data_IF_763798965461
#
_entry.id   IF_763798965461
#
_cell.length_a   1.000
_cell.length_b   1.000
_cell.length_c   1.000
_cell.angle_alpha   90.00
_cell.angle_beta   90.00
_cell.angle_gamma   90.00
#
_symmetry.space_group_name_H-M   'P 1'
#
loop_
_entity.id
_entity.type
_entity.pdbx_description
1 polymer ?
#
# COMPACT_ATOMS: atom_id res chain seq x y z
N UNK A 1 -79.17 -17.21 19.86
CA UNK A 1 -78.31 -18.03 19.83
C UNK A 1 -76.81 -16.85 20.60
N UNK A 2 -76.46 -16.62 21.22
CA UNK A 2 -75.43 -16.08 22.12
C UNK A 2 -73.89 -16.46 21.23
N UNK A 3 -72.76 -15.24 21.24
CA UNK A 3 -71.63 -15.96 20.78
C UNK A 3 -71.28 -16.40 21.15
N UNK A 4 -70.18 -17.80 21.06
CA UNK A 4 -69.88 -18.43 21.91
C UNK A 4 -68.22 -18.35 22.73
N UNK A 5 -68.95 -18.65 24.19
CA UNK A 5 -68.12 -18.09 24.76
C UNK A 5 -66.56 -18.55 25.01
N UNK A 6 -65.48 -18.03 24.98
CA UNK A 6 -64.02 -18.31 25.08
C UNK A 6 -64.23 -18.70 26.05
N UNK A 7 -63.60 -19.87 26.66
CA UNK A 7 -63.14 -20.27 27.79
C UNK A 7 -62.07 -19.10 28.41
N UNK A 8 -62.31 -18.36 28.86
CA UNK A 8 -60.97 -17.90 30.18
C UNK A 8 -60.70 -18.18 31.11
N UNK A 9 -59.21 -19.07 30.83
CA UNK A 9 -58.18 -19.44 32.09
C UNK A 9 -57.02 -20.87 31.89
N UNK A 10 -57.11 -21.05 29.88
CA UNK A 10 -55.93 -21.39 29.76
C UNK A 10 -54.55 -20.55 28.88
N UNK A 11 -53.71 -20.29 30.02
CA UNK A 11 -52.72 -19.54 29.53
C UNK A 11 -52.12 -20.34 28.72
N UNK A 12 -52.17 -19.93 27.16
CA UNK A 12 -51.57 -21.13 26.39
C UNK A 12 -50.18 -20.81 26.67
N UNK A 13 -49.43 -21.10 27.71
CA UNK A 13 -47.92 -21.53 27.64
C UNK A 13 -47.21 -21.58 26.65
N UNK A 14 -47.47 -22.30 25.34
CA UNK A 14 -47.34 -23.10 24.24
C UNK A 14 -47.26 -21.48 23.44
N UNK A 15 -47.56 -20.36 23.20
CA UNK A 15 -47.59 -19.64 22.01
C UNK A 15 -45.75 -19.16 23.11
N UNK A 16 -45.71 -18.43 24.12
CA UNK A 16 -45.00 -18.12 24.81
C UNK A 16 -43.24 -19.17 25.33
N UNK A 17 -43.78 -20.26 25.16
CA UNK A 17 -42.62 -20.99 24.96
C UNK A 17 -42.38 -20.89 23.17
N UNK A 18 -43.25 -21.35 22.71
CA UNK A 18 -42.49 -20.91 21.26
C UNK A 18 -41.95 -19.91 20.80
N UNK A 19 -42.69 -18.56 21.38
CA UNK A 19 -42.04 -16.97 21.43
C UNK A 19 -40.96 -17.10 21.98
N UNK A 20 -40.21 -17.45 22.99
CA UNK A 20 -39.08 -17.29 24.10
C UNK A 20 -38.44 -18.57 23.36
N UNK A 21 -38.85 -19.53 22.62
CA UNK A 21 -37.56 -20.51 21.45
C UNK A 21 -37.12 -19.78 20.85
N UNK A 22 -38.25 -18.78 19.64
CA UNK A 22 -37.93 -18.14 18.61
C UNK A 22 -36.73 -16.96 18.80
N UNK A 23 -36.99 -17.02 20.74
CA UNK A 23 -36.44 -15.52 20.96
C UNK A 23 -35.09 -15.83 21.54
N UNK A 24 -34.23 -17.19 20.80
CA UNK A 24 -32.95 -17.97 21.43
C UNK A 24 -32.07 -17.37 20.68
N UNK A 25 -30.82 -16.61 21.31
CA UNK A 25 -29.76 -16.14 20.95
C UNK A 25 -29.07 -17.24 20.32
N UNK A 26 -29.22 -17.96 19.30
CA UNK A 26 -28.44 -18.73 18.71
C UNK A 26 -27.33 -17.86 18.10
N UNK A 27 -26.00 -18.69 19.06
CA UNK A 27 -24.60 -18.79 18.75
C UNK A 27 -24.12 -19.89 17.73
N UNK A 28 -23.24 -19.23 16.73
CA UNK A 28 -22.07 -20.55 15.98
C UNK A 28 -21.53 -20.05 15.91
N UNK A 29 -20.39 -21.16 15.71
CA UNK A 29 -18.95 -21.01 15.17
C UNK A 29 -19.02 -21.18 13.61
N UNK A 30 -18.09 -19.80 13.52
CA UNK A 30 -17.77 -19.57 11.58
C UNK A 30 -16.46 -19.16 11.47
N UNK A 31 -16.22 -18.84 10.20
CA UNK A 31 -14.63 -18.60 9.82
C UNK A 31 -14.88 -17.21 8.62
N UNK A 32 -14.24 -16.17 8.53
CA UNK A 32 -14.30 -14.68 7.82
C UNK A 32 -14.12 -15.47 6.80
N UNK A 33 -14.50 -14.98 5.82
CA UNK A 33 -14.71 -15.79 4.35
C UNK A 33 -14.20 -13.96 3.59
N UNK A 34 -14.74 -13.51 3.85
CA UNK A 34 -14.52 -11.59 2.91
C UNK A 34 -14.81 -10.74 3.92
N UNK A 35 -14.07 -9.58 3.95
CA UNK A 35 -14.57 -8.35 4.77
C UNK A 35 -14.58 -6.87 3.59
N UNK A 36 -15.59 -6.31 3.86
CA UNK A 36 -15.80 -5.39 3.41
C UNK A 36 -16.09 -4.20 4.23
N UNK A 37 -14.52 -3.56 4.74
CA UNK A 37 -14.50 -2.62 5.60
C UNK A 37 -15.22 -1.03 5.39
N UNK A 38 -15.70 -0.90 4.43
CA UNK A 38 -16.56 0.31 4.15
C UNK A 38 -17.79 0.05 4.89
N UNK A 39 -18.54 -0.97 4.45
CA UNK A 39 -19.96 -1.26 5.09
C UNK A 39 -20.08 -1.93 6.34
N UNK A 40 -18.74 -2.12 6.81
CA UNK A 40 -18.48 -2.81 8.04
C UNK A 40 -19.34 -4.41 8.71
N UNK A 41 -19.07 -4.53 7.10
CA UNK A 41 -19.59 -5.92 7.15
C UNK A 41 -18.40 -7.11 6.68
N UNK A 42 -18.82 -8.25 7.00
CA UNK A 42 -18.19 -9.93 6.82
C UNK A 42 -18.84 -10.94 6.62
N UNK A 43 -18.34 -11.24 5.09
CA UNK A 43 -19.08 -12.97 4.95
C UNK A 43 -18.70 -14.07 5.80
N UNK A 44 -19.48 -14.40 6.66
CA UNK A 44 -18.79 -15.71 7.44
C UNK A 44 -19.55 -16.85 6.77
N UNK A 45 -18.46 -18.03 6.95
CA UNK A 45 -18.97 -19.54 6.74
C UNK A 45 -18.95 -19.88 7.87
N UNK A 46 -20.27 -20.45 7.90
CA UNK A 46 -21.19 -21.10 9.30
C UNK A 46 -20.43 -22.90 9.35
N UNK A 47 -19.84 -23.37 10.46
CA UNK A 47 -19.22 -24.82 10.84
C UNK A 47 -20.58 -25.51 10.33
N UNK A 48 -20.19 -26.25 9.27
CA UNK A 48 -21.25 -26.95 8.81
C UNK A 48 -21.65 -26.95 7.61
N UNK A 49 -21.92 -25.33 7.03
CA UNK A 49 -22.62 -24.71 6.20
C UNK A 49 -22.02 -24.53 5.13
N UNK A 50 -22.31 -24.74 3.55
CA UNK A 50 -21.90 -24.37 2.45
C UNK A 50 -21.81 -22.97 2.33
N UNK A 51 -23.24 -22.52 2.79
CA UNK A 51 -23.29 -21.01 2.53
C UNK A 51 -23.08 -20.16 3.21
N UNK A 52 -22.52 -18.75 2.15
CA UNK A 52 -21.94 -17.87 2.74
C UNK A 52 -23.48 -16.88 3.57
N UNK A 53 -22.89 -16.35 4.91
CA UNK A 53 -23.92 -15.51 4.70
C UNK A 53 -23.19 -14.31 5.79
N UNK A 54 -23.90 -13.07 5.79
CA UNK A 54 -23.35 -11.67 6.15
C UNK A 54 -23.84 -11.38 7.57
N UNK A 55 -22.50 -11.20 8.11
CA UNK A 55 -22.93 -10.98 9.35
C UNK A 55 -21.83 -9.41 9.54
N UNK A 56 -22.38 -8.70 10.41
CA UNK A 56 -22.20 -7.70 11.33
C UNK A 56 -20.71 -6.91 11.97
N UNK A 57 -19.87 -6.21 11.89
CA UNK A 57 -18.90 -6.10 12.91
C UNK A 57 -19.26 -5.35 13.65
N UNK A 58 -18.85 -5.92 15.18
CA UNK A 58 -19.49 -4.91 16.27
C UNK A 58 -18.80 -3.24 16.36
N UNK A 59 -19.70 -2.32 16.11
CA UNK A 59 -19.31 -0.88 16.47
C UNK A 59 -18.78 -0.61 17.84
N UNK A 60 -19.05 -1.46 18.91
CA UNK A 60 -18.62 -1.07 19.68
C UNK A 60 -17.49 -1.74 20.79
N UNK A 61 -16.78 -2.46 19.92
CA UNK A 61 -15.28 -3.09 20.32
C UNK A 61 -14.02 -2.25 19.54
N UNK A 62 -14.11 -2.20 18.56
CA UNK A 62 -12.75 -1.80 17.98
C UNK A 62 -13.36 -1.41 16.88
N UNK A 63 -12.85 -0.14 16.24
CA UNK A 63 -12.45 0.52 15.08
C UNK A 63 -12.08 -0.06 14.02
N UNK A 64 -11.02 -0.57 14.23
CA UNK A 64 -10.00 -1.33 13.24
C UNK A 64 -9.89 -2.74 13.75
N UNK A 65 -10.47 -3.84 13.89
CA UNK A 65 -10.63 -5.05 14.78
C UNK A 65 -8.99 -5.51 14.21
N UNK A 66 -8.14 -6.26 15.12
CA UNK A 66 -7.02 -6.71 14.32
C UNK A 66 -7.64 -8.35 13.88
N UNK A 67 -8.23 -8.95 14.10
CA UNK A 67 -9.42 -10.11 14.18
C UNK A 67 -9.90 -10.50 12.82
N UNK A 68 -10.61 -9.22 12.59
CA UNK A 68 -10.87 -8.60 11.14
C UNK A 68 -10.02 -9.51 9.44
N UNK A 69 -9.84 -10.80 9.53
CA UNK A 69 -8.88 -10.92 8.58
C UNK A 69 -10.02 -12.63 7.96
N UNK A 70 -9.58 -12.59 6.41
CA UNK A 70 -10.25 -13.69 6.36
C UNK A 70 -9.50 -15.27 6.73
N UNK A 71 -9.81 -16.00 7.23
CA UNK A 71 -9.23 -17.19 7.77
C UNK A 71 -9.96 -17.13 9.69
N UNK A 72 -10.11 -16.09 10.19
CA UNK A 72 -10.04 -15.95 11.22
C UNK A 72 -10.98 -16.81 11.79
N UNK A 73 -11.02 -17.97 12.63
CA UNK A 73 -12.26 -17.78 13.36
C UNK A 73 -12.83 -16.94 14.40
N UNK A 74 -14.42 -16.99 13.95
CA UNK A 74 -15.25 -16.17 14.86
C UNK A 74 -16.60 -16.93 15.18
N UNK A 75 -17.25 -16.20 16.19
CA UNK A 75 -18.35 -16.49 16.67
C UNK A 75 -19.27 -15.87 16.22
N UNK A 76 -20.15 -16.08 15.68
CA UNK A 76 -21.42 -15.09 15.58
C UNK A 76 -22.63 -14.91 16.70
N UNK A 77 -23.88 -14.43 16.71
CA UNK A 77 -24.73 -14.36 17.00
C UNK A 77 -25.59 -13.77 16.42
N UNK A 78 -27.00 -14.75 16.28
CA UNK A 78 -28.27 -13.34 16.46
C UNK A 78 -28.58 -12.66 17.10
N UNK A 79 -28.38 -11.29 17.10
CA UNK A 79 -28.79 -10.05 17.26
C UNK A 79 -30.63 -9.97 17.56
N UNK A 80 -31.55 -10.16 18.39
CA UNK A 80 -32.63 -9.58 18.15
C UNK A 80 -32.64 -8.17 18.20
N UNK A 81 -33.91 -7.91 17.64
CA UNK A 81 -34.42 -6.33 17.14
C UNK A 81 -35.65 -6.19 15.97
N UNK A 82 -35.94 -5.65 15.71
CA UNK A 82 -37.09 -4.92 14.70
C UNK A 82 -36.65 -5.30 13.66
N UNK A 83 -35.36 -5.42 13.20
CA UNK A 83 -34.44 -5.97 11.65
C UNK A 83 -33.72 -6.92 12.07
N UNK A 84 -34.01 -7.91 12.98
CA UNK A 84 -32.88 -8.86 13.77
C UNK A 84 -31.72 -9.37 11.97
N UNK A 85 -30.33 -9.07 12.75
CA UNK A 85 -29.01 -9.71 12.45
C UNK A 85 -28.08 -9.77 12.56
N UNK A 86 -27.33 -10.82 12.27
CA UNK A 86 -26.36 -11.75 12.49
C UNK A 86 -24.78 -10.65 12.65
N UNK A 87 -24.70 -10.45 14.27
CA UNK A 87 -23.19 -9.78 14.72
C UNK A 87 -22.01 -11.13 14.48
N UNK A 88 -20.79 -10.52 14.74
CA UNK A 88 -19.65 -11.32 14.97
C UNK A 88 -19.58 -10.83 16.54
N UNK A 89 -19.54 -11.88 17.63
CA UNK A 89 -19.91 -12.03 18.98
C UNK A 89 -18.30 -12.15 19.85
N UNK A 90 -17.25 -12.48 18.72
CA UNK A 90 -15.91 -13.04 19.34
C UNK A 90 -15.38 -13.72 18.72
N UNK A 91 -14.10 -13.17 18.83
CA UNK A 91 -12.65 -14.28 17.95
C UNK A 91 -12.07 -15.52 18.64
N UNK A 92 -12.16 -16.60 17.97
CA UNK A 92 -12.01 -17.90 18.85
C UNK A 92 -9.89 -17.75 17.92
N UNK A 93 -9.39 -18.56 18.59
CA UNK A 93 -8.57 -19.36 18.94
C UNK A 93 -7.79 -20.13 18.08
N UNK A 94 -8.80 -21.32 17.72
CA UNK A 94 -8.67 -22.39 16.89
C UNK A 94 -9.86 -22.16 15.84
N UNK A 95 -9.42 -22.56 14.54
CA UNK A 95 -10.24 -23.11 13.38
C UNK A 95 -10.84 -24.24 13.72
N UNK A 96 -13.11 -23.68 13.61
CA UNK A 96 -13.71 -24.84 13.70
C UNK A 96 -12.62 -26.13 12.97
N UNK A 97 -13.38 -27.26 13.71
CA UNK A 97 -13.27 -28.91 12.77
C UNK A 97 -13.84 -29.28 11.83
N UNK A 98 -13.10 -29.00 10.65
CA UNK A 98 -14.19 -29.63 9.36
C UNK A 98 -15.00 -30.78 10.03
N UNK A 99 -16.19 -30.84 8.94
CA UNK A 99 -17.07 -31.51 9.22
C UNK A 99 -16.82 -32.55 7.86
N UNK A 100 -17.07 -33.74 7.86
CA UNK A 100 -16.85 -34.34 6.56
C UNK A 100 -18.16 -33.71 5.61
N UNK A 101 -17.63 -33.40 4.34
CA UNK A 101 -18.12 -33.40 3.27
C UNK A 101 -18.41 -31.63 3.19
N UNK A 102 -17.54 -30.82 4.52
CA UNK A 102 -18.07 -29.13 4.18
C UNK A 102 -16.66 -28.76 4.12
N UNK A 103 -16.38 -27.65 3.43
CA UNK A 103 -15.20 -27.01 2.95
C UNK A 103 -15.20 -25.91 3.98
N UNK A 104 -14.81 -26.23 5.31
CA UNK A 104 -14.75 -25.39 6.07
C UNK A 104 -13.80 -24.32 5.93
N UNK A 105 -12.10 -24.80 6.03
CA UNK A 105 -11.40 -23.63 5.57
C UNK A 105 -11.28 -22.52 4.26
N UNK A 106 -11.56 -21.63 4.30
CA UNK A 106 -11.09 -20.38 3.35
C UNK A 106 -9.64 -20.82 2.30
N UNK A 107 -9.82 -20.41 1.00
CA UNK A 107 -8.36 -20.69 0.16
C UNK A 107 -7.48 -20.26 1.26
N UNK A 108 -6.53 -21.19 1.21
CA UNK A 108 -5.78 -21.13 1.71
C UNK A 108 -4.89 -19.37 1.33
N UNK A 109 -4.32 -18.59 2.66
CA UNK A 109 -3.92 -17.31 2.38
C UNK A 109 -2.37 -17.76 1.51
N UNK A 110 -2.22 -17.73 0.20
CA UNK A 110 -1.20 -18.19 -0.14
C UNK A 110 0.07 -17.21 -0.40
N UNK A 111 0.43 -15.99 0.53
CA UNK A 111 1.80 -15.56 0.53
C UNK A 111 2.90 -16.34 1.21
N UNK A 112 4.05 -16.46 0.93
CA UNK A 112 5.07 -17.70 1.45
C UNK A 112 5.02 -17.29 2.73
N UNK A 113 5.06 -16.18 3.40
CA UNK A 113 5.20 -15.78 5.19
C UNK A 113 4.26 -14.47 4.74
N UNK A 114 3.85 -14.89 6.37
CA UNK A 114 2.42 -14.45 7.15
C UNK A 114 2.39 -14.58 8.46
N UNK A 115 1.27 -13.38 8.82
CA UNK A 115 0.86 -13.68 10.48
C UNK A 115 -0.54 -14.51 10.15
N UNK A 116 -1.13 -15.42 10.57
CA UNK A 116 -2.33 -16.25 10.51
C UNK A 116 -3.38 -15.32 11.53
N UNK A 117 -2.37 -15.63 12.77
CA UNK A 117 -3.78 -14.95 14.00
C UNK A 117 -2.89 -14.63 14.86
N UNK A 118 -2.77 -13.67 16.03
CA UNK A 118 -3.05 -13.40 17.22
C UNK A 118 -1.65 -12.57 17.08
N UNK A 119 -0.74 -12.89 16.17
CA UNK A 119 0.88 -12.06 16.85
C UNK A 119 0.97 -10.58 16.34
N UNK A 120 1.35 -9.91 16.97
CA UNK A 120 1.11 -8.33 17.29
C UNK A 120 2.44 -7.98 17.93
N UNK A 121 2.74 -7.02 17.93
CA UNK A 121 3.98 -5.95 18.61
C UNK A 121 3.24 -5.16 19.68
N UNK A 122 3.32 -4.93 21.13
CA UNK A 122 2.76 -3.92 21.76
C UNK A 122 3.62 -3.17 22.57
N UNK A 123 3.54 -1.72 22.58
CA UNK A 123 4.72 -1.18 23.70
C UNK A 123 4.20 -1.43 24.80
N UNK A 124 5.13 -1.30 25.95
CA UNK A 124 4.49 -1.44 27.59
C UNK A 124 3.88 -0.61 27.97
N UNK A 125 2.98 -0.63 28.94
CA UNK A 125 2.70 0.68 29.74
C UNK A 125 3.43 1.50 30.41
N UNK A 126 4.77 0.90 30.71
CA UNK A 126 5.29 0.81 31.90
C UNK A 126 5.99 1.89 30.86
N UNK A 127 6.78 2.99 31.04
CA UNK A 127 8.26 3.64 30.06
C UNK A 127 9.58 2.96 30.41
N UNK A 128 9.80 2.30 29.02
CA UNK A 128 10.77 1.49 28.92
C UNK A 128 11.27 1.39 27.67
N UNK A 129 12.04 0.89 26.98
CA UNK A 129 12.67 1.09 25.75
C UNK A 129 12.53 -0.94 25.34
N UNK A 130 10.71 -1.37 25.56
CA UNK A 130 10.64 -2.86 25.52
C UNK A 130 9.50 -2.80 25.06
N UNK A 131 9.71 -3.52 24.10
CA UNK A 131 7.92 -4.26 23.18
C UNK A 131 7.74 -5.66 23.64
N UNK A 132 6.64 -6.01 23.77
CA UNK A 132 6.23 -7.06 24.01
C UNK A 132 5.79 -7.83 22.58
N UNK A 133 6.17 -9.06 22.29
CA UNK A 133 5.70 -9.72 21.21
C UNK A 133 4.36 -10.75 21.56
N UNK A 134 3.32 -10.91 21.02
CA UNK A 134 2.03 -11.56 21.61
C UNK A 134 2.17 -12.98 20.93
N UNK A 135 1.46 -14.11 21.78
CA UNK A 135 1.68 -15.48 20.79
C UNK A 135 0.31 -15.49 19.76
N UNK A 136 0.80 -16.38 18.60
CA UNK A 136 -0.07 -16.36 18.11
C UNK A 136 0.61 -17.63 16.89
N UNK A 137 -0.06 -17.58 15.57
CA UNK A 137 -0.08 -18.17 14.31
C UNK A 137 0.69 -17.66 13.35
N UNK A 138 1.94 -18.03 12.60
CA UNK A 138 2.63 -17.52 12.03
C UNK A 138 2.78 -18.76 10.65
N UNK A 139 3.30 -18.13 9.30
CA UNK A 139 3.55 -19.04 8.35
C UNK A 139 4.90 -18.42 7.83
N UNK A 140 6.18 -19.54 8.09
CA UNK A 140 6.89 -19.15 7.06
C UNK A 140 7.68 -20.17 6.21
N UNK A 141 7.61 -19.83 4.80
CA UNK A 141 7.88 -20.70 3.70
C UNK A 141 7.50 -21.93 3.80
N UNK A 142 5.90 -21.69 3.72
CA UNK A 142 4.96 -22.29 3.87
C UNK A 142 4.65 -23.46 5.01
N UNK A 143 5.36 -23.12 5.81
CA UNK A 143 5.13 -23.80 7.51
C UNK A 143 4.65 -23.06 8.01
N UNK A 144 3.26 -23.54 8.86
CA UNK A 144 2.65 -23.06 10.10
C UNK A 144 3.46 -23.36 11.21
N UNK A 145 3.39 -22.01 12.34
CA UNK A 145 4.37 -22.20 13.45
C UNK A 145 3.39 -21.42 14.33
N UNK A 146 3.34 -22.43 15.43
CA UNK A 146 2.43 -21.85 16.68
C UNK A 146 3.95 -20.79 17.50
N UNK A 147 3.63 -19.64 17.44
CA UNK A 147 4.34 -19.00 18.24
C UNK A 147 3.63 -19.02 19.94
N UNK A 148 4.60 -19.67 20.84
CA UNK A 148 3.51 -20.09 22.06
C UNK A 148 4.42 -19.42 23.64
N UNK A 149 3.49 -19.38 24.33
CA UNK A 149 3.44 -18.17 25.58
C UNK A 149 5.05 -18.40 26.04
N UNK A 150 5.93 -17.83 26.96
CA UNK A 150 7.19 -17.78 27.26
C UNK A 150 6.68 -18.41 29.34
N UNK A 151 8.01 -19.30 29.46
CA UNK A 151 7.79 -20.09 30.64
C UNK A 151 8.41 -19.35 31.37
N UNK A 152 7.37 -19.44 32.67
CA UNK A 152 7.49 -18.53 34.19
C UNK A 152 9.02 -18.81 34.21
N UNK A 153 9.68 -19.81 33.86
CA UNK A 153 11.38 -20.37 33.95
C UNK A 153 12.14 -19.76 33.25
N UNK A 154 11.69 -19.04 32.61
CA UNK A 154 12.75 -18.32 31.43
C UNK A 154 13.56 -17.22 31.71
N UNK A 155 14.73 -16.84 31.74
CA UNK A 155 15.44 -15.61 32.44
C UNK A 155 15.53 -14.32 31.55
N UNK A 156 15.01 -14.62 30.22
CA UNK A 156 14.67 -13.70 29.79
C UNK A 156 13.49 -12.60 29.40
N UNK A 157 12.43 -13.35 30.51
CA UNK A 157 11.29 -12.79 30.78
C UNK A 157 11.21 -12.40 32.37
N UNK A 158 11.22 -11.01 32.37
CA UNK A 158 11.21 -10.26 33.67
C UNK A 158 9.46 -10.24 33.98
N UNK A 159 9.17 -10.13 35.44
CA UNK A 159 7.58 -9.64 35.68
C UNK A 159 8.03 -8.14 35.52
N UNK A 160 6.73 -7.61 35.32
CA UNK A 160 6.56 -6.31 35.52
C UNK A 160 6.70 -5.44 34.19
N UNK A 161 6.63 -5.74 32.88
CA UNK A 161 6.48 -5.37 31.77
C UNK A 161 5.13 -4.94 31.84
N UNK A 162 3.67 -5.10 32.40
CA UNK A 162 2.81 -4.91 31.98
C UNK A 162 1.72 -5.35 31.03
N UNK A 163 2.24 -6.50 30.81
CA UNK A 163 2.05 -7.66 29.34
C UNK A 163 0.93 -8.52 30.26
N UNK A 164 -0.19 -9.73 29.67
CA UNK A 164 -0.87 -10.31 30.34
C UNK A 164 0.03 -11.75 30.59
N UNK A 165 0.19 -12.20 31.49
CA UNK A 165 0.44 -13.43 31.64
C UNK A 165 -0.06 -14.57 31.04
N UNK A 166 0.73 -15.01 30.49
CA UNK A 166 0.30 -16.63 29.24
C UNK A 166 -0.18 -15.94 28.34
N UNK A 167 -0.11 -14.41 27.69
CA UNK A 167 -0.63 -13.82 26.29
C UNK A 167 0.69 -13.17 25.63
N UNK A 168 1.79 -13.63 26.21
CA UNK A 168 3.34 -12.75 25.72
C UNK A 168 3.73 -14.11 25.19
N UNK A 169 4.88 -13.74 23.89
CA UNK A 169 5.56 -14.99 23.76
C UNK A 169 6.96 -14.28 24.18
N UNK A 170 7.16 -13.13 24.14
CA UNK A 170 8.32 -12.60 24.29
C UNK A 170 8.86 -11.18 24.70
N UNK A 171 9.86 -10.97 25.15
CA UNK A 171 9.87 -9.14 25.16
C UNK A 171 11.22 -9.15 24.63
N UNK A 172 11.10 -7.96 23.65
CA UNK A 172 12.49 -6.88 22.96
C UNK A 172 12.95 -6.08 23.47
N UNK A 173 14.34 -5.94 24.27
CA UNK A 173 14.66 -4.13 24.42
C UNK A 173 15.43 -4.07 23.35
N UNK A 174 14.63 -3.01 22.81
CA UNK A 174 15.15 -1.93 21.80
C UNK A 174 16.04 -0.78 22.11
N UNK A 175 17.08 -0.26 21.19
CA UNK A 175 18.04 0.54 21.70
C UNK A 175 17.22 1.87 22.01
N UNK A 176 17.71 2.57 23.08
CA UNK A 176 17.42 4.06 23.45
C UNK A 176 16.85 4.82 21.98
N UNK A 177 16.04 5.90 23.14
CA UNK A 177 15.16 6.45 22.10
C UNK A 177 16.18 7.23 20.94
N UNK A 178 15.97 7.48 19.65
CA UNK A 178 17.15 8.46 18.96
C UNK A 178 17.16 10.11 19.30
N UNK A 179 18.02 11.06 18.87
CA UNK A 179 18.03 12.19 19.10
C UNK A 179 16.83 13.04 19.08
N UNK A 180 16.80 13.92 20.04
CA UNK A 180 15.13 15.21 19.87
C UNK A 180 15.35 15.37 17.91
N UNK A 181 13.82 15.10 17.60
CA UNK A 181 13.97 15.70 15.78
C UNK A 181 14.45 14.56 14.93
N UNK A 182 14.79 13.15 15.38
CA UNK A 182 14.83 12.12 14.71
C UNK A 182 13.86 11.16 15.38
N UNK A 183 13.94 9.88 13.96
CA UNK A 183 13.21 8.77 14.34
C UNK A 183 13.82 8.06 13.57
N UNK A 184 14.05 6.54 14.46
CA UNK A 184 14.55 5.40 13.96
C UNK A 184 13.58 4.24 13.79
N UNK A 185 13.45 3.56 12.93
CA UNK A 185 12.54 2.43 12.24
C UNK A 185 12.99 1.28 12.44
N UNK A 186 13.33 0.33 13.45
CA UNK A 186 13.45 -0.68 14.10
C UNK A 186 12.37 -1.89 13.64
N UNK A 187 13.63 -3.01 13.07
CA UNK A 187 12.51 -4.24 12.32
C UNK A 187 12.97 -5.43 13.68
N UNK A 188 11.82 -5.81 13.99
CA UNK A 188 11.85 -7.52 15.01
C UNK A 188 11.10 -8.38 14.33
N UNK A 189 11.69 -9.63 13.72
CA UNK A 189 11.32 -10.55 13.00
C UNK A 189 11.20 -11.60 14.20
N UNK A 190 10.23 -12.76 13.65
CA UNK A 190 10.49 -14.05 13.72
C UNK A 190 10.92 -14.85 12.97
N UNK A 191 12.16 -15.87 13.08
CA UNK A 191 12.56 -16.62 12.44
C UNK A 191 12.25 -17.75 12.43
N UNK A 192 12.27 -18.83 11.19
CA UNK A 192 11.79 -20.52 11.25
C UNK A 192 12.20 -21.27 12.90
N UNK A 193 13.13 -20.69 13.47
CA UNK A 193 13.35 -21.21 14.25
C UNK A 193 12.82 -20.80 15.91
N UNK A 194 11.74 -19.95 15.31
CA UNK A 194 10.77 -19.36 16.70
C UNK A 194 11.80 -18.68 17.44
N UNK A 195 13.21 -18.16 16.92
CA UNK A 195 13.32 -17.07 17.65
C UNK A 195 13.17 -15.48 17.28
N UNK A 196 12.85 -14.57 18.34
CA UNK A 196 12.65 -12.98 18.20
C UNK A 196 14.07 -12.31 17.84
N UNK A 197 13.85 -11.85 16.55
CA UNK A 197 15.29 -11.17 16.24
C UNK A 197 15.13 -9.69 16.40
N UNK A 198 16.05 -8.93 16.63
CA UNK A 198 15.90 -6.96 16.99
C UNK A 198 16.76 -6.86 15.59
N UNK A 199 16.86 -5.97 15.00
CA UNK A 199 17.45 -5.18 13.77
C UNK A 199 17.10 -3.48 14.23
N UNK A 200 18.15 -3.17 14.33
CA UNK A 200 18.44 -1.41 14.78
C UNK A 200 18.67 -0.89 13.41
N UNK A 201 17.73 0.08 13.10
CA UNK A 201 17.97 1.06 11.58
C UNK A 201 18.59 2.27 12.01
N UNK A 202 19.34 3.26 11.32
CA UNK A 202 20.04 4.23 11.79
C UNK A 202 18.94 4.98 11.67
N UNK A 203 19.31 6.42 12.82
CA UNK A 203 18.20 7.27 13.09
C UNK A 203 17.96 8.17 11.56
N UNK A 204 16.92 8.45 11.09
CA UNK A 204 16.45 9.37 10.11
C UNK A 204 15.63 10.93 10.71
N UNK A 205 16.43 11.94 10.38
CA UNK A 205 15.75 12.80 10.23
C UNK A 205 14.21 13.41 9.72
N UNK A 206 13.00 13.97 10.23
CA UNK A 206 11.93 14.48 9.13
C UNK A 206 11.11 13.45 9.88
N UNK A 207 10.89 13.29 11.47
CA UNK A 207 9.52 13.19 11.81
C UNK A 207 8.55 15.11 12.00
N UNK A 208 7.42 14.57 11.71
CA UNK A 208 6.71 15.97 10.90
C UNK A 208 6.47 16.74 9.95
N UNK A 209 7.13 16.13 9.11
CA UNK A 209 7.62 16.80 7.49
C UNK A 209 6.28 16.92 6.97
N UNK A 210 5.54 17.52 6.23
CA UNK A 210 4.29 17.74 5.76
C UNK A 210 4.99 17.53 3.77
N UNK A 211 4.71 16.29 3.25
CA UNK A 211 4.99 16.00 1.89
C UNK A 211 3.71 17.02 1.29
N UNK A 212 4.55 18.08 0.06
CA UNK A 212 3.57 18.45 -0.90
C UNK A 212 3.50 17.08 -1.77
N UNK A 213 2.27 16.96 -2.55
CA UNK A 213 2.21 16.50 -3.76
C UNK A 213 3.49 16.53 -4.84
N UNK A 214 3.88 15.39 -5.32
CA UNK A 214 4.54 15.94 -6.33
C UNK A 214 4.57 17.11 -7.38
N UNK A 215 5.23 18.45 -7.45
CA UNK A 215 4.60 18.83 -8.70
C UNK A 215 6.22 19.12 -9.79
N UNK A 216 5.83 19.67 -10.89
CA UNK A 216 7.44 19.82 -11.88
C UNK A 216 7.93 21.01 -11.31
N UNK A 217 9.14 20.84 -10.51
CA UNK A 217 9.88 22.50 -10.26
C UNK A 217 11.07 22.52 -11.23
N UNK A 218 11.99 21.20 -11.83
CA UNK A 218 13.11 21.52 -12.73
C UNK A 218 12.98 21.04 -14.52
N UNK A 219 13.82 21.41 -14.78
CA UNK A 219 13.90 20.17 -16.13
C UNK A 219 15.65 20.28 -16.24
N UNK A 220 15.49 18.38 -16.79
CA UNK A 220 17.08 19.00 -17.71
C UNK A 220 17.25 18.35 -19.08
N UNK A 221 17.95 19.26 -19.21
CA UNK A 221 18.28 18.73 -21.17
C UNK A 221 19.85 18.13 -21.46
N UNK A 222 19.59 16.94 -22.08
CA UNK A 222 20.85 16.64 -22.49
C UNK A 222 20.73 16.12 -24.12
N UNK A 223 22.05 16.79 -24.76
CA UNK A 223 22.09 16.14 -26.09
C UNK A 223 23.57 15.36 -26.40
N UNK A 224 22.77 14.04 -27.30
CA UNK A 224 23.13 13.07 -27.19
C UNK A 224 24.86 13.21 -27.73
N UNK A 225 25.07 14.15 -28.85
CA UNK A 225 26.29 14.28 -29.20
C UNK A 225 26.23 16.25 -29.50
N UNK A 226 26.80 17.40 -28.58
CA UNK A 226 27.02 18.26 -28.93
C UNK A 226 28.20 18.93 -30.11
N UNK A 227 28.78 18.26 -30.36
CA UNK A 227 29.66 17.95 -31.47
C UNK A 227 29.49 17.79 -32.66
N UNK A 228 29.11 17.90 -33.52
CA UNK A 228 28.27 17.23 -34.97
C UNK A 228 29.43 17.72 -35.96
N UNK A 229 29.85 16.30 -36.50
CA UNK A 229 30.82 16.37 -37.58
C UNK A 229 30.09 16.79 -38.94
N UNK A 230 30.89 17.15 -40.14
CA UNK A 230 30.24 17.30 -40.95
C UNK A 230 29.58 16.16 -42.07
N UNK A 231 30.37 14.73 -41.33
CA UNK A 231 28.98 13.64 -41.83
C UNK A 231 28.16 13.32 -41.56
N UNK A 232 27.95 13.76 -39.80
CA UNK A 232 26.64 13.32 -39.46
C UNK A 232 25.65 14.69 -39.23
N UNK A 233 24.34 13.99 -39.77
CA UNK A 233 23.52 14.79 -40.27
C UNK A 233 22.10 15.15 -39.05
N UNK A 234 22.50 14.37 -38.06
CA UNK A 234 21.29 14.75 -36.79
C UNK A 234 21.52 14.35 -35.32
N UNK A 235 21.67 14.66 -34.42
CA UNK A 235 21.48 14.81 -33.07
C UNK A 235 20.11 14.70 -32.08
N UNK A 236 20.18 13.71 -31.05
CA UNK A 236 18.57 13.96 -30.56
C UNK A 236 18.70 14.86 -29.01
N UNK A 237 17.82 15.79 -28.91
CA UNK A 237 17.91 16.32 -27.65
C UNK A 237 16.63 15.75 -26.64
N UNK A 238 17.47 15.42 -25.13
CA UNK A 238 16.24 14.33 -24.01
C UNK A 238 16.22 15.44 -23.38
N UNK A 239 14.90 15.38 -23.09
CA UNK A 239 14.55 16.28 -22.34
C UNK A 239 14.12 15.51 -20.80
N UNK A 240 14.39 15.74 -19.79
CA UNK A 240 13.88 15.04 -18.69
C UNK A 240 12.85 15.87 -17.21
N UNK A 241 12.00 15.85 -16.98
CA UNK A 241 11.09 16.35 -15.98
C UNK A 241 11.35 15.89 -14.23
N UNK A 242 11.58 17.12 -13.38
CA UNK A 242 11.72 16.81 -11.93
C UNK A 242 11.11 17.39 -11.00
N UNK A 243 10.90 16.59 -10.07
CA UNK A 243 9.80 16.98 -8.84
C UNK A 243 10.54 17.72 -7.92
N UNK A 244 10.20 18.72 -7.05
CA UNK A 244 10.76 20.24 -5.77
C UNK A 244 11.86 18.75 -4.85
N UNK A 245 11.98 17.90 -5.18
CA UNK A 245 12.62 16.57 -4.56
C UNK A 245 13.96 16.35 -5.11
N UNK A 246 13.49 16.76 -6.41
CA UNK A 246 14.97 15.79 -7.20
C UNK A 246 14.37 14.19 -8.14
N UNK A 247 13.46 13.75 -7.71
CA UNK A 247 13.02 12.63 -8.33
C UNK A 247 12.05 12.59 -9.87
N UNK A 248 12.01 11.81 -10.63
CA UNK A 248 11.65 12.06 -12.43
C UNK A 248 10.00 11.88 -11.85
N UNK A 249 9.01 13.23 -12.27
CA UNK A 249 7.63 13.05 -12.61
C UNK A 249 6.79 12.37 -13.81
N UNK A 250 6.08 11.76 -13.87
CA UNK A 250 5.39 11.58 -14.82
C UNK A 250 3.36 12.56 -14.79
N UNK A 251 3.75 13.14 -16.15
CA UNK A 251 1.74 13.57 -15.56
C UNK A 251 0.64 12.89 -15.34
N UNK A 252 -0.04 13.84 -15.04
CA UNK A 252 -1.46 13.60 -14.91
C UNK A 252 -2.09 13.68 -15.91
N UNK A 253 -1.89 12.81 -17.16
CA UNK A 253 -2.47 13.18 -18.86
C UNK A 253 -0.63 13.60 -19.67
N UNK A 254 -0.85 15.11 -19.73
CA UNK A 254 0.04 15.22 -21.28
C UNK A 254 1.12 16.14 -19.82
N UNK A 255 2.52 16.02 -20.39
CA UNK A 255 3.51 17.06 -20.90
C UNK A 255 3.74 17.94 -22.11
N UNK A 256 2.94 19.01 -22.35
CA UNK A 256 3.52 19.94 -23.54
C UNK A 256 4.89 20.57 -23.22
N UNK A 257 5.68 19.80 -24.02
CA UNK A 257 7.54 20.91 -23.93
C UNK A 257 7.44 21.12 -25.34
N UNK A 258 7.86 22.12 -25.54
CA UNK A 258 8.25 23.14 -26.31
C UNK A 258 9.71 23.37 -26.92
N UNK A 259 10.46 22.88 -27.72
CA UNK A 259 11.75 22.97 -28.29
C UNK A 259 11.85 24.34 -29.38
N UNK A 260 12.48 25.29 -29.38
CA UNK A 260 12.86 26.74 -30.24
C UNK A 260 13.89 26.85 -30.37
N UNK A 261 14.26 27.25 -31.85
CA UNK A 261 15.20 28.23 -32.00
C UNK A 261 15.51 29.57 -31.52
N UNK A 262 16.68 29.57 -30.49
CA UNK A 262 17.18 30.99 -30.20
C UNK A 262 17.91 31.87 -31.19
N UNK A 263 19.07 31.07 -31.79
CA UNK A 263 19.67 31.26 -33.05
C UNK A 263 20.43 29.96 -33.94
N UNK A 264 20.92 29.84 -35.28
CA UNK A 264 21.16 29.15 -35.99
C UNK A 264 20.10 28.05 -36.99
N UNK A 265 20.19 27.31 -37.86
CA UNK A 265 19.78 26.73 -38.45
C UNK A 265 19.26 25.55 -38.53
N UNK A 266 18.62 24.91 -39.18
CA UNK A 266 18.30 23.17 -39.42
C UNK A 266 17.03 22.87 -39.42
N UNK A 267 16.77 21.87 -38.73
CA UNK A 267 15.41 21.34 -38.96
C UNK A 267 14.60 20.51 -37.36
N UNK A 268 14.09 20.49 -36.51
CA UNK A 268 13.88 20.38 -35.37
C UNK A 268 12.28 18.93 -35.64
N UNK A 269 12.79 18.13 -35.19
CA UNK A 269 11.72 17.39 -35.28
C UNK A 269 11.10 16.18 -33.86
N UNK A 270 9.72 16.57 -33.63
CA UNK A 270 9.40 15.77 -32.09
C UNK A 270 9.32 14.44 -32.31
N UNK A 271 8.97 13.55 -33.54
CA UNK A 271 8.66 12.66 -33.79
C UNK A 271 9.58 11.53 -35.19
N UNK A 272 9.55 10.67 -35.28
CA UNK A 272 10.88 10.15 -36.56
C UNK A 272 9.48 10.52 -37.66
N UNK A 273 8.77 10.49 -37.77
CA UNK A 273 7.66 10.88 -39.00
C UNK A 273 7.21 12.89 -39.20
N UNK A 274 7.66 13.26 -38.06
CA UNK A 274 6.98 14.88 -37.96
C UNK A 274 7.39 15.74 -39.34
N UNK A 275 6.82 16.63 -39.89
CA UNK A 275 7.09 17.59 -40.83
C UNK A 275 8.04 18.28 -40.64
N UNK A 276 8.76 18.04 -39.50
CA UNK A 276 9.90 19.45 -39.14
C UNK A 276 9.81 20.52 -38.88
N UNK A 277 10.40 21.26 -38.35
CA UNK A 277 10.39 22.24 -38.04
C UNK A 277 11.53 23.51 -37.65
N UNK A 278 11.32 24.66 -38.34
CA UNK A 278 12.77 25.43 -38.42
C UNK A 278 12.99 26.74 -37.88
N UNK A 279 11.50 26.95 -36.98
CA UNK A 279 11.65 27.85 -35.61
C UNK A 279 11.09 27.31 -34.26
N UNK A 280 10.29 26.28 -34.52
CA UNK A 280 9.84 25.85 -32.65
C UNK A 280 8.89 24.14 -33.28
N UNK A 281 9.17 23.50 -32.24
CA UNK A 281 7.97 22.37 -32.60
C UNK A 281 8.04 21.82 -30.69
N UNK A 282 6.24 21.35 -31.01
CA UNK A 282 6.11 21.02 -29.17
C UNK A 282 5.62 19.39 -29.65
N UNK A 283 6.05 18.51 -28.35
CA UNK A 283 6.06 17.69 -28.33
C UNK A 283 5.12 17.50 -26.68
N UNK A 284 4.07 16.31 -26.99
CA UNK A 284 2.80 15.95 -25.68
C UNK A 284 3.70 14.63 -24.92
N UNK A 285 4.04 14.73 -23.80
CA UNK A 285 4.58 13.43 -23.62
C UNK A 285 3.87 12.69 -22.66
N UNK A 286 3.33 11.69 -22.22
CA UNK A 286 2.89 10.91 -21.43
C UNK A 286 3.74 10.33 -19.98
N UNK A 287 4.94 10.49 -20.26
CA UNK A 287 5.96 10.39 -19.30
C UNK A 287 6.78 11.45 -18.64
N UNK A 288 7.68 11.10 -17.93
CA UNK A 288 8.87 12.16 -17.72
C UNK A 288 9.54 12.74 -18.44
N UNK A 289 9.98 11.97 -19.24
CA UNK A 289 10.87 12.44 -20.79
C UNK A 289 9.87 12.73 -22.03
N UNK A 290 10.64 13.71 -23.13
CA UNK A 290 10.53 13.83 -24.02
C UNK A 290 11.88 13.82 -25.13
N UNK A 291 12.07 13.58 -26.55
CA UNK A 291 13.09 13.56 -26.72
C UNK A 291 12.76 14.52 -28.67
N UNK A 292 13.50 15.37 -28.78
CA UNK A 292 13.78 15.92 -30.00
C UNK A 292 15.37 15.45 -30.59
N UNK A 293 14.49 15.72 -32.08
CA UNK A 293 15.56 15.67 -33.26
C UNK A 293 16.07 16.56 -33.68
N UNK A 294 17.64 16.73 -33.94
CA UNK A 294 17.73 17.80 -34.89
C UNK A 294 18.62 17.14 -35.63
N UNK A 295 18.17 17.89 -37.12
CA UNK A 295 19.03 17.72 -38.18
C UNK A 295 19.30 18.94 -39.13
N UNK A 296 20.98 19.03 -39.49
CA UNK A 296 21.46 19.73 -39.94
C UNK A 296 20.74 20.04 -41.17
N UNK A 297 20.43 21.90 -41.60
CA UNK A 297 20.05 21.66 -43.21
C UNK A 297 21.60 21.08 -44.93
N UNK A 298 22.84 20.70 -44.38
CA UNK A 298 23.85 20.05 -45.02
C UNK A 298 24.33 21.13 -46.14
N UNK A 299 24.39 22.68 -45.85
CA UNK A 299 24.87 23.73 -46.49
C UNK A 299 26.27 24.30 -46.36
N UNK A 300 27.28 23.90 -46.88
CA UNK A 300 28.73 24.20 -46.94
C UNK A 300 29.10 25.68 -47.99
N UNK A 301 29.05 27.18 -47.98
CA UNK A 301 29.01 27.36 -46.47
C UNK A 301 27.07 27.97 -46.43
N UNK A 302 26.45 28.00 -45.45
CA UNK A 302 25.26 27.94 -44.81
C UNK A 302 25.02 27.63 -43.69
N UNK A 303 25.37 26.30 -43.17
CA UNK A 303 24.88 25.95 -41.76
C UNK A 303 25.64 26.84 -40.58
N UNK A 304 24.46 26.91 -39.74
CA UNK A 304 24.85 27.50 -38.43
C UNK A 304 24.44 26.70 -37.17
N UNK A 305 25.56 27.11 -36.18
CA UNK A 305 25.26 26.45 -35.23
C UNK A 305 24.30 26.80 -34.35
N UNK A 306 22.88 25.44 -34.03
CA UNK A 306 21.95 25.93 -33.77
C UNK A 306 22.27 25.92 -31.71
N UNK A 307 21.24 27.26 -31.37
CA UNK A 307 21.23 27.38 -30.25
C UNK A 307 19.35 26.93 -29.35
N UNK A 308 19.05 26.13 -28.69
CA UNK A 308 17.80 26.02 -28.27
C UNK A 308 16.87 26.36 -27.40
N UNK A 309 15.99 27.11 -26.99
CA UNK A 309 15.46 27.10 -25.68
C UNK A 309 14.21 25.81 -25.36
N UNK A 310 14.16 25.38 -24.20
CA UNK A 310 13.27 24.32 -24.29
C UNK A 310 12.56 24.93 -23.24
N UNK A 311 11.38 24.80 -23.46
CA UNK A 311 10.16 25.06 -21.75
C UNK A 311 8.94 23.97 -22.05
N UNK A 312 8.89 23.73 -20.57
CA UNK A 312 7.64 23.67 -20.59
C UNK A 312 6.39 23.96 -19.77
N UNK A 313 5.30 23.95 -20.52
CA UNK A 313 4.38 25.56 -20.94
C UNK A 313 3.56 25.69 -20.30
N UNK A 314 2.94 24.41 -19.40
CA UNK A 314 2.24 24.77 -18.17
C UNK A 314 2.63 25.32 -17.11
N UNK A 315 3.97 24.60 -17.04
CA UNK A 315 4.86 25.73 -15.98
C UNK A 315 5.69 26.51 -15.84
N UNK A 316 5.62 27.53 -16.88
CA UNK A 316 7.45 28.09 -17.02
C UNK A 316 8.59 27.48 -16.92
N UNK A 317 8.89 26.49 -17.22
CA UNK A 317 9.91 26.04 -16.25
C UNK A 317 10.64 25.82 -17.80
N UNK A 318 12.07 25.77 -18.05
CA UNK A 318 12.49 26.28 -18.57
C UNK A 318 14.49 25.31 -18.82
N UNK A 319 15.03 25.45 -20.15
CA UNK A 319 16.29 24.79 -20.13
C UNK A 319 16.68 25.52 -21.05
N UNK A 320 17.94 25.15 -21.51
CA UNK A 320 18.69 25.75 -23.31
C UNK A 320 19.61 24.88 -23.23
N UNK A 321 20.23 24.45 -24.84
CA UNK A 321 21.27 23.55 -25.21
C UNK A 321 21.75 24.14 -26.04
N UNK A 322 23.03 23.36 -26.86
CA UNK A 322 23.57 24.45 -28.08
C UNK A 322 24.15 22.79 -28.65
N UNK A 323 24.35 22.83 -29.99
CA UNK A 323 25.35 22.05 -30.81
C UNK A 323 26.20 22.26 -31.56
N UNK A 324 27.28 22.45 -31.40
CA UNK A 324 28.48 22.99 -32.19
C UNK A 324 28.45 22.18 -33.51
N UNK A 325 28.28 22.68 -34.94
CA UNK A 325 28.27 21.73 -35.96
C UNK A 325 29.97 22.37 -36.33
N UNK A 326 30.27 21.41 -36.96
CA UNK A 326 31.66 21.65 -37.78
C UNK A 326 31.51 21.22 -39.18
N UNK A 327 32.46 22.13 -39.96
CA UNK A 327 32.38 22.20 -40.98
C UNK A 327 33.16 20.66 -41.52
N UNK A 328 33.24 20.78 -43.60
CA UNK A 328 34.05 19.86 -43.93
C UNK A 328 35.35 19.72 -43.49
N UNK A 329 36.11 21.11 -43.40
CA UNK A 329 37.35 20.76 -42.54
C UNK A 329 37.59 20.90 -41.52
N UNK A 330 36.11 20.93 -40.87
CA UNK A 330 36.42 20.59 -39.13
C UNK A 330 36.92 21.87 -38.21
N UNK A 331 36.54 22.90 -38.98
CA UNK A 331 35.98 24.39 -38.47
C UNK A 331 35.07 24.32 -37.82
N UNK A 332 34.82 25.05 -36.81
CA UNK A 332 33.52 25.86 -35.94
C UNK A 332 32.94 26.22 -37.11
N UNK A 333 31.47 26.51 -37.10
CA UNK A 333 30.47 26.79 -37.89
C UNK A 333 29.96 27.95 -37.03
N UNK A 334 29.58 28.58 -37.30
CA UNK A 334 28.78 30.37 -36.56
C UNK A 334 27.74 30.35 -36.16
#
# INVERSE_FOLDING_TARGET
>A
MGPPVKLNRKIFLRRRFEKITQQRVESRDAILWDIDTSQRTCRVKIQGSNELITANVPQNIESNPQWLKPGNAVRIIHRGGIRGYIEVAGHGTGIPTAIAGVDVTPPEITPPDGTISGCSILATAVSSMVVLVTIGTIRIGGTTYTVGPVALDDTDYTLGYGGVLGGIAGAVTINGAPAAGTYRIDIIVIGADLVIDYVADTAAANINKVFQAPRPSSLTVVVADDELAWAETSTTITVTVYDQYGNTINPEGQYCITCAFVDGNGTLHAESYDEGSTTSISKYTSTSSAAFTYVRDGLDPGDESPIFLITLDAYGIGGSCYITLLSSSGAIMA
#
